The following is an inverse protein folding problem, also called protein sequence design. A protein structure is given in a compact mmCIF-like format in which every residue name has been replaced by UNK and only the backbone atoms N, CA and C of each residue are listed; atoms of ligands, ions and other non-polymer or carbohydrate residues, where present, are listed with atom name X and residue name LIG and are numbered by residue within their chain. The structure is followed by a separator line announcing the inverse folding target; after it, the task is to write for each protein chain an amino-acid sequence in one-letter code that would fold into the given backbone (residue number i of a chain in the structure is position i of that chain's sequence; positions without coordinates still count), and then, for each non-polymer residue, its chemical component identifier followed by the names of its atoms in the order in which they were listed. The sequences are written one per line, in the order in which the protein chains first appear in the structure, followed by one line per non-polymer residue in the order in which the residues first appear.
data_IF_586786227115
#
_entry.id   IF_586786227115
#
_cell.length_a   1.000
_cell.length_b   1.000
_cell.length_c   1.000
_cell.angle_alpha   90.00
_cell.angle_beta   90.00
_cell.angle_gamma   90.00
#
_symmetry.space_group_name_H-M   'P 1'
#
loop_
_entity.id
_entity.type
_entity.pdbx_description
1 polymer ?
#
# COMPACT_ATOMS: atom_id res chain seq x y z
N UNK A 1 7.27 18.74 -4.02
CA UNK A 1 7.59 18.19 -2.60
C UNK A 1 9.07 18.50 -2.32
N UNK A 2 9.49 18.73 -1.54
CA UNK A 2 10.27 18.78 -1.22
C UNK A 2 11.65 17.56 -1.13
N UNK A 3 12.89 17.12 -1.64
CA UNK A 3 14.04 16.15 -1.68
C UNK A 3 13.46 15.24 -0.29
N UNK A 4 13.76 16.10 1.30
CA UNK A 4 13.58 15.93 2.33
C UNK A 4 12.03 14.60 2.53
N UNK A 5 11.56 15.32 2.21
CA UNK A 5 9.95 14.71 2.12
C UNK A 5 9.89 13.28 1.85
N UNK A 6 10.74 13.26 0.28
CA UNK A 6 10.64 11.89 -0.34
C UNK A 6 11.69 10.71 0.92
N UNK A 7 12.84 11.20 1.00
CA UNK A 7 13.52 10.73 1.74
C UNK A 7 12.86 10.08 3.33
N UNK A 8 11.75 10.66 3.63
CA UNK A 8 11.38 9.99 4.80
C UNK A 8 10.01 9.06 4.70
N UNK A 9 9.68 8.78 3.20
CA UNK A 9 8.40 8.05 3.23
C UNK A 9 9.22 6.81 3.47
N UNK A 10 8.04 5.43 4.23
CA UNK A 10 8.85 4.63 5.00
C UNK A 10 8.84 3.59 3.70
N UNK A 11 8.45 3.71 2.79
CA UNK A 11 9.18 3.07 1.20
C UNK A 11 10.20 2.85 1.24
N UNK A 12 10.68 4.13 1.05
CA UNK A 12 11.63 4.89 0.81
C UNK A 12 13.10 4.95 1.57
N UNK A 13 12.74 4.42 2.75
CA UNK A 13 13.76 4.12 3.90
C UNK A 13 14.07 2.98 3.82
N UNK A 14 12.74 2.19 3.31
CA UNK A 14 12.76 0.39 3.55
C UNK A 14 14.05 -0.10 2.18
N UNK A 15 13.43 0.63 1.25
CA UNK A 15 14.09 0.53 -0.08
C UNK A 15 15.84 0.81 0.40
N UNK A 16 15.82 2.26 0.99
CA UNK A 16 17.81 1.70 1.50
C UNK A 16 17.87 1.24 2.59
N UNK A 17 17.40 0.54 3.70
CA UNK A 17 17.70 -0.80 4.39
C UNK A 17 17.87 -2.02 3.44
N UNK A 18 17.14 -2.25 2.40
CA UNK A 18 17.84 -3.33 1.60
C UNK A 18 18.81 -3.00 0.87
N UNK A 19 19.50 -2.28 0.37
CA UNK A 19 19.97 -1.62 -0.65
C UNK A 19 21.46 -1.27 0.44
N UNK A 20 21.32 -0.70 1.78
CA UNK A 20 22.30 -0.98 2.74
C UNK A 20 22.42 -2.84 3.04
N UNK A 21 21.35 -3.21 3.32
CA UNK A 21 21.99 -4.85 4.01
C UNK A 21 22.95 -5.47 2.64
N UNK A 22 22.42 -5.35 1.60
CA UNK A 22 23.28 -5.47 0.26
C UNK A 22 25.12 -6.19 0.54
N UNK A 23 25.92 -5.58 1.19
CA UNK A 23 27.00 -5.49 1.25
C UNK A 23 27.31 -6.32 2.77
N UNK A 24 26.98 -5.88 3.71
CA UNK A 24 26.66 -7.03 4.85
C UNK A 24 26.27 -8.59 4.94
N UNK A 25 25.10 -8.56 3.27
CA UNK A 25 24.74 -10.14 3.04
C UNK A 25 26.27 -10.23 2.54
N UNK A 26 26.42 -10.04 1.59
CA UNK A 26 27.70 -10.81 0.87
C UNK A 26 29.09 -10.75 1.64
N UNK A 27 29.36 -9.83 2.73
CA UNK A 27 30.73 -10.06 3.70
C UNK A 27 30.12 -11.10 4.43
N UNK A 28 28.90 -11.66 5.06
CA UNK A 28 28.65 -12.61 5.57
C UNK A 28 28.34 -14.09 5.10
N UNK A 29 28.19 -13.87 3.85
CA UNK A 29 28.26 -15.04 2.87
C UNK A 29 29.45 -15.15 2.46
N UNK A 30 30.62 -14.49 2.23
CA UNK A 30 32.00 -14.66 1.99
C UNK A 30 32.21 -15.18 3.34
N UNK A 31 32.12 -14.92 4.08
CA UNK A 31 32.83 -15.26 5.82
C UNK A 31 32.42 -17.08 5.80
N UNK A 32 31.15 -17.37 5.69
CA UNK A 32 30.66 -18.40 5.80
C UNK A 32 31.13 -19.46 4.88
N UNK A 33 31.35 -19.16 3.65
CA UNK A 33 31.95 -19.85 2.00
C UNK A 33 33.37 -20.25 3.17
N UNK A 34 34.54 -19.08 3.41
CA UNK A 34 35.59 -19.11 3.93
C UNK A 34 35.70 -20.10 5.39
N UNK A 35 34.82 -19.88 5.82
CA UNK A 35 34.47 -21.21 7.39
C UNK A 35 34.23 -22.72 6.65
N UNK A 36 34.29 -23.05 5.60
CA UNK A 36 34.03 -24.41 4.89
C UNK A 36 32.35 -24.57 4.75
N UNK A 37 31.67 -23.46 4.44
CA UNK A 37 29.95 -23.67 4.36
C UNK A 37 29.65 -23.45 2.86
N UNK A 38 28.76 -23.91 2.41
CA UNK A 38 28.36 -23.77 0.83
C UNK A 38 26.80 -23.25 0.78
N UNK A 39 27.08 -21.49 1.38
CA UNK A 39 25.74 -21.27 0.80
C UNK A 39 24.89 -21.04 -0.28
N UNK A 40 23.56 -21.56 -0.25
CA UNK A 40 23.10 -21.89 -0.84
C UNK A 40 22.38 -20.08 -1.65
N UNK A 41 21.57 -20.20 -2.45
CA UNK A 41 20.73 -18.61 -2.70
C UNK A 41 19.93 -18.74 -1.99
N UNK A 42 19.00 -19.58 -1.42
CA UNK A 42 17.93 -19.72 -0.12
C UNK A 42 18.93 -18.96 1.04
N UNK A 43 20.23 -19.39 1.54
CA UNK A 43 20.50 -18.74 2.64
C UNK A 43 21.28 -17.26 2.30
N UNK A 44 21.37 -17.13 1.29
CA UNK A 44 21.75 -16.04 1.12
C UNK A 44 20.91 -14.77 1.18
N UNK A 45 19.45 -15.46 0.71
CA UNK A 45 18.04 -14.16 0.52
C UNK A 45 17.83 -14.15 2.28
N UNK A 46 17.99 -14.97 3.03
CA UNK A 46 17.79 -15.18 4.40
C UNK A 46 18.34 -14.31 5.02
N UNK A 47 19.75 -14.43 4.58
CA UNK A 47 20.63 -13.66 5.51
C UNK A 47 19.93 -11.95 4.96
N UNK A 48 19.85 -11.68 3.67
CA UNK A 48 19.39 -10.63 3.11
C UNK A 48 18.35 -10.14 3.94
N UNK A 49 17.27 -10.57 4.12
CA UNK A 49 16.15 -10.48 4.83
C UNK A 49 16.26 -10.04 6.19
N UNK A 50 17.07 -10.68 7.01
CA UNK A 50 17.35 -10.50 8.17
C UNK A 50 18.02 -9.52 8.49
N UNK A 51 19.16 -8.82 7.33
CA UNK A 51 19.96 -7.95 7.89
C UNK A 51 18.79 -5.97 7.51
N UNK A 52 18.17 -6.63 6.29
CA UNK A 52 17.54 -5.58 6.33
C UNK A 52 16.20 -5.28 7.52
N UNK A 53 15.82 -6.58 7.85
CA UNK A 53 14.72 -6.43 8.85
C UNK A 53 15.78 -5.35 10.10
N UNK A 54 16.89 -5.94 10.52
CA UNK A 54 17.52 -5.46 11.88
C UNK A 54 17.67 -3.83 11.35
N UNK A 55 18.44 -3.76 10.16
CA UNK A 55 18.58 -2.36 9.77
C UNK A 55 17.10 -1.44 9.36
N UNK A 56 15.79 -1.67 9.09
CA UNK A 56 14.38 -1.17 9.56
C UNK A 56 14.37 -0.80 10.45
N UNK A 57 14.70 -2.16 11.68
CA UNK A 57 14.31 -2.14 13.20
C UNK A 57 14.98 -0.80 13.77
N UNK A 58 16.31 -0.84 13.16
CA UNK A 58 17.21 0.40 13.66
C UNK A 58 16.68 1.88 13.33
N UNK A 59 15.45 2.06 12.32
CA UNK A 59 15.15 3.14 11.56
C UNK A 59 13.87 3.50 12.38
N UNK A 60 13.52 2.50 13.05
CA UNK A 60 12.02 2.53 14.07
C UNK A 60 10.96 2.70 12.95
N UNK A 61 10.92 1.85 11.83
CA UNK A 61 10.01 2.03 10.94
C UNK A 61 8.95 0.91 11.64
N UNK A 62 7.57 1.11 11.17
CA UNK A 62 6.43 0.24 11.58
C UNK A 62 6.85 -1.05 11.82
N UNK A 63 6.02 -1.81 12.53
CA UNK A 63 6.61 -3.30 12.92
C UNK A 63 5.95 -4.65 11.60
N UNK A 64 5.32 -3.72 11.19
CA UNK A 64 4.78 -4.65 9.86
C UNK A 64 6.04 -4.50 8.05
N UNK A 65 6.94 -3.21 8.46
CA UNK A 65 7.82 -3.03 7.59
C UNK A 65 8.71 -4.19 7.80
N UNK A 66 8.93 -4.96 8.86
CA UNK A 66 10.08 -6.11 9.45
C UNK A 66 9.93 -6.99 8.61
N UNK A 67 7.99 -7.68 8.74
CA UNK A 67 8.03 -8.57 8.27
C UNK A 67 8.05 -8.57 6.29
N UNK A 68 7.96 -7.32 5.67
CA UNK A 68 8.08 -7.23 4.49
C UNK A 68 9.34 -7.09 4.28
N UNK A 69 10.41 -6.74 4.63
CA UNK A 69 11.57 -6.89 4.59
C UNK A 69 12.56 -7.86 4.56
N UNK A 70 11.90 -9.04 6.00
CA UNK A 70 12.38 -10.36 5.88
C UNK A 70 11.93 -11.15 4.36
N UNK A 71 10.41 -11.05 4.00
CA UNK A 71 10.13 -11.93 2.88
C UNK A 71 10.07 -11.08 1.58
N UNK A 72 10.84 -10.02 1.35
CA UNK A 72 11.01 -9.56 -0.35
C UNK A 72 12.65 -10.15 -0.64
N UNK A 73 12.94 -10.36 -0.10
CA UNK A 73 14.24 -11.19 -1.04
C UNK A 73 14.00 -12.70 -1.32
N UNK A 74 13.12 -13.66 -0.06
CA UNK A 74 12.70 -14.80 -0.67
C UNK A 74 11.63 -14.65 -1.66
N UNK A 75 10.54 -13.40 -1.72
CA UNK A 75 9.88 -13.28 -2.64
C UNK A 75 10.34 -13.28 -4.18
N UNK A 76 11.73 -12.07 -4.22
CA UNK A 76 12.53 -12.02 -5.15
C UNK A 76 13.04 -13.38 -6.09
N UNK A 77 13.50 -14.50 -4.79
CA UNK A 77 14.14 -15.50 -5.19
C UNK A 77 12.83 -16.71 -5.70
N UNK A 78 11.49 -16.53 -5.02
CA UNK A 78 10.76 -17.36 -5.58
C UNK A 78 10.24 -16.71 -7.09
N UNK A 79 10.34 -15.15 -7.37
CA UNK A 79 9.93 -14.90 -8.76
C UNK A 79 10.73 -15.96 -10.09
N UNK A 80 11.98 -15.57 -9.23
CA UNK A 80 13.06 -16.08 -10.09
C UNK A 80 13.28 -17.70 -10.58
N UNK A 81 12.13 -18.51 -9.48
CA UNK A 81 12.21 -20.05 -9.81
C UNK A 81 10.85 -20.33 -10.98
N UNK A 82 9.59 -19.24 -10.71
CA UNK A 82 8.27 -19.43 -11.50
C UNK A 82 8.37 -18.67 -12.59
N UNK A 83 9.70 -18.44 -12.78
CA UNK A 83 9.99 -17.65 -13.96
C UNK A 83 8.43 -16.75 -14.52
N UNK A 84 7.83 -15.60 -13.23
CA UNK A 84 6.72 -14.73 -13.49
C UNK A 84 7.33 -13.81 -14.62
N UNK A 85 6.09 -13.42 -15.39
CA UNK A 85 6.56 -12.63 -16.25
C UNK A 85 6.49 -11.06 -15.71
N UNK A 86 7.34 -10.03 -16.00
CA UNK A 86 7.78 -8.75 -15.71
C UNK A 86 5.90 -8.08 -15.57
N UNK A 87 5.94 -8.16 -16.43
CA UNK A 87 4.19 -7.26 -16.59
C UNK A 87 3.30 -7.64 -15.87
N UNK A 88 3.15 -9.07 -15.38
CA UNK A 88 2.22 -9.02 -14.25
C UNK A 88 2.49 -8.45 -12.94
N UNK A 89 3.86 -8.21 -12.63
CA UNK A 89 4.26 -7.09 -11.39
C UNK A 89 3.78 -5.58 -11.94
N UNK A 90 3.64 -5.69 -13.35
CA UNK A 90 3.64 -4.00 -14.25
C UNK A 90 1.99 -3.52 -13.82
N UNK A 91 1.25 -4.67 -14.04
CA UNK A 91 -0.43 -4.76 -14.42
C UNK A 91 -0.79 -4.89 -12.53
N UNK A 92 -0.02 -5.32 -12.26
CA UNK A 92 -0.67 -5.41 -10.46
C UNK A 92 -0.23 -4.19 -9.71
N UNK A 93 1.15 -3.39 -10.08
CA UNK A 93 1.32 -1.70 -9.89
C UNK A 93 0.79 -0.79 -10.34
N UNK A 94 0.18 -0.94 -11.47
CA UNK A 94 -1.21 -0.05 -12.60
C UNK A 94 -2.75 -0.48 -11.59
N UNK A 95 -2.67 -1.20 -11.12
CA UNK A 95 -4.28 -1.46 -10.46
C UNK A 95 -4.21 -0.41 -9.03
N UNK A 96 -2.91 -1.11 -8.36
CA UNK A 96 -2.96 -0.78 -7.09
C UNK A 96 -2.92 0.75 -7.48
N UNK A 97 -1.87 1.16 -8.40
CA UNK A 97 -2.22 3.02 -8.73
C UNK A 97 -3.30 3.64 -9.23
N UNK A 98 -3.79 2.71 -9.90
CA UNK A 98 -5.05 3.35 -10.14
C UNK A 98 -6.69 3.68 -9.24
N UNK A 99 -5.97 2.62 -8.21
CA UNK A 99 -7.04 2.02 -6.82
C UNK A 99 -6.68 3.13 -5.91
N UNK A 100 -5.27 3.35 -5.86
CA UNK A 100 -4.70 4.17 -4.64
C UNK A 100 -4.08 5.41 -5.12
N UNK A 101 -4.67 5.87 -5.91
CA UNK A 101 -3.98 7.26 -6.63
C UNK A 101 -3.36 8.49 -6.09
N UNK A 102 -4.04 9.03 -4.96
CA UNK A 102 -3.36 9.62 -4.28
C UNK A 102 -2.60 9.25 -2.83
N UNK A 103 -2.70 8.52 -2.68
CA UNK A 103 -3.08 7.44 -0.84
C UNK A 103 -1.69 8.04 -0.54
N UNK A 104 -0.47 7.72 -1.50
CA UNK A 104 1.34 8.12 -1.58
C UNK A 104 1.23 9.47 -0.74
N UNK A 105 0.65 10.48 -0.90
CA UNK A 105 0.35 11.87 -0.81
C UNK A 105 -0.44 12.65 0.26
N UNK A 106 -1.79 12.21 0.14
CA UNK A 106 -2.90 12.97 1.39
C UNK A 106 -2.81 11.22 2.30
N UNK A 107 -2.12 10.54 2.61
CA UNK A 107 -2.72 9.28 3.62
C UNK A 107 -3.97 8.90 4.13
N UNK A 108 -4.60 9.00 2.68
CA UNK A 108 -5.95 8.13 2.96
C UNK A 108 -6.57 6.88 1.97
N UNK A 109 -6.52 6.09 2.26
CA UNK A 109 -6.71 5.14 1.24
C UNK A 109 -8.02 4.83 1.05
N UNK A 110 -8.45 3.95 0.34
CA UNK A 110 -9.29 3.45 -0.05
C UNK A 110 -9.97 2.62 0.49
N UNK A 111 -11.41 3.15 1.93
CA UNK A 111 -11.81 2.49 2.66
C UNK A 111 -13.39 2.89 2.52
N UNK A 112 -13.95 1.60 2.13
CA UNK A 112 -15.39 2.04 1.79
C UNK A 112 -16.07 2.20 3.13
N UNK A 113 -17.22 2.91 3.32
CA UNK A 113 -18.19 3.38 4.68
C UNK A 113 -19.15 2.03 4.51
N UNK A 114 -19.71 1.57 5.57
CA UNK A 114 -20.18 0.95 5.61
C UNK A 114 -22.08 1.10 5.58
N UNK A 115 -22.67 0.17 5.46
CA UNK A 115 -24.80 0.63 5.37
C UNK A 115 -24.48 1.24 6.98
N UNK A 116 -23.93 1.01 7.73
CA UNK A 116 -24.21 1.70 9.18
C UNK A 116 -23.80 3.30 9.54
N UNK A 117 -22.83 3.44 8.70
CA UNK A 117 -22.41 4.61 8.51
C UNK A 117 -23.55 5.39 7.87
N UNK A 118 -23.79 4.87 6.59
CA UNK A 118 -24.45 5.65 6.09
C UNK A 118 -26.31 5.87 6.37
N UNK A 119 -26.47 4.94 7.37
CA UNK A 119 -27.03 5.04 7.73
C UNK A 119 -27.36 6.18 9.14
N UNK A 120 -26.16 6.25 10.13
CA UNK A 120 -25.88 7.64 11.13
C UNK A 120 -26.40 8.62 9.97
N UNK A 121 -25.62 8.43 8.96
CA UNK A 121 -25.25 9.73 7.93
C UNK A 121 -27.04 10.26 7.66
N UNK A 122 -27.55 9.47 7.02
CA UNK A 122 -28.83 9.60 6.96
C UNK A 122 -30.08 10.33 8.14
N UNK A 123 -29.50 9.66 8.74
CA UNK A 123 -30.87 10.04 10.48
C UNK A 123 -30.10 11.58 10.62
N UNK A 124 -28.76 11.90 10.72
CA UNK A 124 -28.69 13.25 10.88
C UNK A 124 -29.01 14.63 9.66
N UNK A 125 -29.45 13.64 8.70
CA UNK A 125 -29.61 15.12 7.67
C UNK A 125 -31.40 15.56 7.86
N UNK A 126 -31.44 16.99 7.46
CA UNK A 126 -32.41 17.41 8.13
C UNK A 126 -34.16 16.95 7.13
N UNK A 127 -35.30 16.76 7.49
CA UNK A 127 -36.08 16.26 7.08
C UNK A 127 -37.34 17.74 6.61
N UNK A 128 -37.93 17.18 5.49
CA UNK A 128 -38.91 17.94 4.84
C UNK A 128 -39.02 19.35 4.23
N UNK A 129 -37.69 18.96 3.76
CA UNK A 129 -37.10 20.05 2.62
C UNK A 129 -36.20 19.45 1.59
N UNK A 130 -36.06 19.64 0.35
CA UNK A 130 -34.83 18.97 -0.94
C UNK A 130 -33.31 19.60 0.26
N UNK A 131 -32.30 18.74 -0.06
CA UNK A 131 -31.28 18.97 0.45
C UNK A 131 -30.45 18.47 -1.25
N UNK A 132 -28.78 19.47 -1.21
CA UNK A 132 -27.85 18.92 -2.00
C UNK A 132 -26.76 18.50 -1.12
N UNK A 133 -26.11 17.21 -1.40
CA UNK A 133 -25.70 16.46 -0.67
C UNK A 133 -23.93 16.58 -1.63
N UNK A 134 -22.89 16.73 -1.14
CA UNK A 134 -21.72 16.90 -1.90
C UNK A 134 -20.94 15.29 -0.86
N UNK A 135 -20.37 14.47 -1.35
CA UNK A 135 -19.39 13.49 -1.10
C UNK A 135 -18.28 13.67 -1.91
N UNK A 136 -16.94 14.03 -0.72
CA UNK A 136 -15.85 14.06 -1.45
C UNK A 136 -14.68 13.30 -0.80
N UNK A 137 -14.35 11.95 -1.82
CA UNK A 137 -13.49 11.15 -1.73
C UNK A 137 -14.87 10.10 -1.50
N UNK A 138 -15.89 9.80 -2.68
CA UNK A 138 -17.08 9.03 -2.47
C UNK A 138 -16.57 7.51 -2.85
N UNK A 139 -15.13 7.07 -3.05
CA UNK A 139 -15.28 6.33 -3.06
C UNK A 139 -15.53 5.74 -4.80
N UNK A 140 -16.66 4.60 -4.31
CA UNK A 140 -17.46 3.45 -5.45
C UNK A 140 -19.14 4.44 -5.18
N UNK A 141 -19.21 5.29 -4.73
CA UNK A 141 -20.54 6.02 -4.82
C UNK A 141 -21.30 5.70 -3.70
N UNK A 142 -21.17 4.76 -2.97
CA UNK A 142 -22.23 3.92 -2.29
C UNK A 142 -22.99 5.07 -0.99
N UNK A 143 -22.24 5.70 -0.69
CA UNK A 143 -22.94 6.63 0.26
C UNK A 143 -24.07 7.27 -0.60
N UNK A 144 -23.80 7.91 -1.10
CA UNK A 144 -24.73 8.88 -2.52
C UNK A 144 -25.65 8.16 -2.92
N UNK A 145 -25.11 6.91 -3.17
CA UNK A 145 -26.21 5.94 -4.32
C UNK A 145 -27.81 5.55 -3.19
N UNK A 146 -26.89 5.18 -1.85
CA UNK A 146 -28.08 4.94 -0.92
C UNK A 146 -29.04 6.09 -0.19
N UNK A 147 -28.21 7.49 -0.13
CA UNK A 147 -29.12 8.23 -0.13
C UNK A 147 -29.94 9.15 -0.92
N UNK A 148 -29.77 8.68 -2.47
CA UNK A 148 -30.64 8.86 -3.55
C UNK A 148 -31.57 8.15 -3.73
N UNK A 149 -31.03 6.68 -3.31
CA UNK A 149 -32.45 5.77 -2.85
C UNK A 149 -33.63 5.81 -1.91
N UNK A 150 -32.82 6.09 -0.87
CA UNK A 150 -33.61 6.40 -0.02
C UNK A 150 -34.96 7.57 0.38
N UNK A 151 -34.04 9.05 -0.32
CA UNK A 151 -34.86 10.13 -0.77
C UNK A 151 -35.04 10.62 -1.69
N UNK A 152 -36.19 10.82 -2.15
CA UNK A 152 -35.97 11.87 -3.62
C UNK A 152 -35.94 12.73 -3.50
N UNK A 153 -35.80 13.62 -2.60
CA UNK A 153 -35.78 14.71 -2.29
C UNK A 153 -34.14 15.53 -1.62
N UNK A 154 -33.33 14.22 -1.99
CA UNK A 154 -31.88 14.82 -1.58
C UNK A 154 -31.39 14.49 -3.02
N UNK A 155 -30.59 15.20 -3.56
CA UNK A 155 -30.03 15.34 -4.32
C UNK A 155 -28.24 15.22 -3.96
N UNK A 156 -28.01 13.90 -4.17
CA UNK A 156 -26.30 13.76 -3.99
C UNK A 156 -25.77 13.68 -4.60
N UNK A 157 -24.29 14.35 -4.46
CA UNK A 157 -23.53 14.09 -5.47
C UNK A 157 -22.08 13.45 -5.09
N UNK A 158 -21.69 12.64 -6.01
CA UNK A 158 -20.04 11.89 -5.59
C UNK A 158 -18.62 12.83 -5.93
N UNK A 159 -17.74 13.03 -5.97
CA UNK A 159 -16.59 13.55 -6.24
C UNK A 159 -15.41 12.26 -5.95
N UNK A 160 -15.13 12.23 -6.88
CA UNK A 160 -13.93 11.22 -6.71
C UNK A 160 -12.09 11.36 -7.39
N UNK A 161 -11.36 11.06 -6.81
CA UNK A 161 -9.95 11.77 -7.34
C UNK A 161 -8.99 10.11 -7.72
N UNK A 162 -9.58 9.00 -7.57
CA UNK A 162 -8.70 8.33 -8.05
C UNK A 162 -9.53 7.51 -9.23
N UNK A 163 -8.86 7.42 -9.97
CA UNK A 163 -9.49 6.94 -11.33
C UNK A 163 -9.74 5.87 -11.43
N UNK A 164 -9.60 4.30 -10.86
CA UNK A 164 -10.79 3.42 -10.69
C UNK A 164 -12.09 3.67 -9.72
N UNK A 165 -12.27 4.16 -8.96
CA UNK A 165 -13.35 4.05 -8.25
C UNK A 165 -13.90 5.31 -8.65
N UNK A 166 -13.38 6.30 -9.33
CA UNK A 166 -14.18 7.05 -9.94
C UNK A 166 -14.94 6.72 -11.53
N UNK A 167 -14.53 5.54 -12.06
CA UNK A 167 -14.75 5.29 -13.24
C UNK A 167 -15.74 3.89 -12.91
N UNK A 168 -16.16 3.52 -11.77
CA UNK A 168 -16.86 2.45 -11.36
C UNK A 168 -17.94 3.10 -10.51
N UNK A 169 -17.96 4.29 -9.75
CA UNK A 169 -18.97 5.13 -9.52
C UNK A 169 -20.17 5.49 -10.24
#
# INVERSE_FOLDING_TARGET
MTLRRILRAPAVQALLCQLAAFPLTLLIVFLLARAGAHPSYLSAALVQGVCAAALTDWRRLARWWLAIQLLFPLAVLGTSRFELPPWLFLAVFLFMLVLYWSTFRTQVPYYPSGRAAWEAVARQLPQGRELAVIDIGSGLGGLVMDLASRRADVQATGIELAPLPWLAS
#
